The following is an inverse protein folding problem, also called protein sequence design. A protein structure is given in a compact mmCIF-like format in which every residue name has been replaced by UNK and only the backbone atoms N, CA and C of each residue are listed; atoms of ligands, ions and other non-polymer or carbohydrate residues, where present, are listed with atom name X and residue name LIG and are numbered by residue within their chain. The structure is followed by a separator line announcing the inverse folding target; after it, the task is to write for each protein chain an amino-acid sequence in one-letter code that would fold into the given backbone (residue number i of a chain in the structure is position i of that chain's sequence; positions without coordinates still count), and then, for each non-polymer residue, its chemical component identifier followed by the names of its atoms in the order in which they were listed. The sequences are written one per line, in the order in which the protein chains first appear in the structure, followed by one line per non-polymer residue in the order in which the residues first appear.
data_IF_921199826308
#
_entry.id   IF_921199826308
#
_cell.length_a   1.000
_cell.length_b   1.000
_cell.length_c   1.000
_cell.angle_alpha   90.00
_cell.angle_beta   90.00
_cell.angle_gamma   90.00
#
_symmetry.space_group_name_H-M   'P 1'
#
loop_
_entity.id
_entity.type
_entity.pdbx_description
1 polymer ?
#
# COMPACT_ATOMS: atom_id res chain seq x y z
N UNK A 1 -18.37 -0.02 -34.08
CA UNK A 1 -18.92 0.25 -32.86
C UNK A 1 -18.06 -1.00 -32.01
N UNK A 2 -16.96 -0.69 -31.02
CA UNK A 2 -15.95 -1.83 -30.56
C UNK A 2 -16.74 -2.40 -29.33
N UNK A 3 -17.24 -3.44 -29.31
CA UNK A 3 -18.19 -4.52 -28.16
C UNK A 3 -16.95 -4.16 -27.05
N UNK A 4 -16.97 -3.55 -26.23
CA UNK A 4 -16.03 -4.01 -25.15
C UNK A 4 -16.66 -5.46 -24.28
N UNK A 5 -15.53 -6.07 -23.77
CA UNK A 5 -16.05 -7.12 -23.59
C UNK A 5 -15.71 -6.92 -22.10
N UNK A 6 -16.73 -7.49 -21.35
CA UNK A 6 -16.53 -7.28 -19.67
C UNK A 6 -15.12 -7.64 -18.96
N UNK A 7 -14.48 -7.23 -18.10
CA UNK A 7 -13.19 -7.66 -17.48
C UNK A 7 -13.88 -7.81 -16.07
N UNK A 8 -13.01 -8.46 -15.26
CA UNK A 8 -13.55 -8.92 -13.90
C UNK A 8 -12.20 -8.51 -13.09
N UNK A 9 -12.25 -7.98 -12.13
CA UNK A 9 -11.11 -7.94 -11.13
C UNK A 9 -10.86 -8.75 -10.94
N UNK A 10 -9.52 -9.60 -10.57
CA UNK A 10 -9.03 -10.75 -10.48
C UNK A 10 -8.63 -10.97 -8.52
N UNK A 11 -7.73 -9.79 -8.30
CA UNK A 11 -7.87 -9.38 -6.97
C UNK A 11 -7.65 -7.96 -6.51
N UNK A 12 -7.61 -8.13 -5.33
CA UNK A 12 -7.56 -6.07 -4.82
C UNK A 12 -6.56 -6.43 -3.69
N UNK A 13 -5.98 -5.18 -3.96
CA UNK A 13 -4.73 -5.00 -2.55
C UNK A 13 -4.56 -4.30 -2.14
N UNK A 14 -4.35 -3.32 -1.15
CA UNK A 14 -4.24 -2.08 -0.68
C UNK A 14 -2.78 -2.13 -0.15
N UNK A 15 -1.75 -1.13 0.46
CA UNK A 15 -0.63 -1.45 0.49
C UNK A 15 -0.45 0.14 2.08
N UNK A 16 -0.88 0.10 3.39
CA UNK A 16 -1.16 0.93 4.04
C UNK A 16 -0.21 1.92 4.78
N UNK A 17 0.95 1.14 4.58
CA UNK A 17 2.27 1.81 4.70
C UNK A 17 2.94 1.96 3.39
N UNK A 18 3.93 2.79 2.99
CA UNK A 18 5.04 3.01 2.35
C UNK A 18 5.93 2.34 2.20
N UNK A 19 5.85 0.98 1.03
CA UNK A 19 7.19 0.35 1.34
C UNK A 19 7.17 -0.90 1.76
N UNK A 20 6.45 -0.95 2.14
CA UNK A 20 5.92 -2.80 2.88
C UNK A 20 4.56 -3.14 2.18
N UNK A 21 4.82 -4.68 2.62
CA UNK A 21 3.67 -5.61 1.94
C UNK A 21 2.55 -5.10 2.22
N UNK A 22 1.62 -5.20 1.55
CA UNK A 22 -0.03 -5.07 1.80
C UNK A 22 -0.76 -5.95 2.41
N UNK A 23 -2.01 -6.16 2.02
CA UNK A 23 -3.44 -6.42 2.83
C UNK A 23 -4.14 -6.85 1.01
N UNK A 24 -4.70 -7.68 1.13
CA UNK A 24 -5.82 -8.23 0.29
C UNK A 24 -7.00 -8.66 0.90
N UNK A 25 -8.00 -7.48 -0.20
CA UNK A 25 -9.49 -6.85 -0.11
C UNK A 25 -10.13 -7.74 -0.88
N UNK A 26 -11.16 -7.67 -0.21
CA UNK A 26 -12.85 -8.12 -1.25
C UNK A 26 -13.50 -7.06 -1.65
N UNK A 27 -13.17 -6.10 -1.34
CA UNK A 27 -13.93 -4.48 -1.81
C UNK A 27 -13.24 -2.99 -0.57
N UNK A 28 -13.18 -2.09 -1.29
CA UNK A 28 -12.81 -0.63 -0.63
C UNK A 28 -13.70 0.34 -1.42
N UNK A 29 -13.69 1.36 -0.92
CA UNK A 29 -13.66 2.37 -1.21
C UNK A 29 -12.90 2.96 -2.20
N UNK A 30 -13.35 3.70 -3.23
CA UNK A 30 -12.55 4.75 -4.14
C UNK A 30 -12.88 6.19 -4.05
N UNK A 31 -11.74 6.98 -3.58
CA UNK A 31 -11.71 8.26 -3.24
C UNK A 31 -10.84 8.93 -4.25
N UNK A 32 -10.77 10.07 -4.20
CA UNK A 32 -10.04 10.85 -5.54
C UNK A 32 -8.73 10.81 -5.21
N UNK A 33 -8.17 10.47 -4.29
CA UNK A 33 -7.09 10.02 -3.46
C UNK A 33 -6.24 8.29 -4.19
N UNK A 34 -7.08 7.56 -4.69
CA UNK A 34 -7.37 6.43 -4.82
C UNK A 34 -8.04 5.31 -3.83
N UNK A 35 -7.58 4.38 -3.55
CA UNK A 35 -7.93 3.41 -2.24
C UNK A 35 -8.22 3.58 -1.09
N UNK A 36 -9.47 3.75 -0.29
CA UNK A 36 -9.43 4.40 1.20
C UNK A 36 -8.02 3.66 1.50
N UNK A 37 -7.53 4.39 2.66
CA UNK A 37 -6.11 3.72 3.54
C UNK A 37 -5.04 3.34 2.45
N UNK A 38 -5.12 3.27 1.11
CA UNK A 38 -4.19 2.95 0.57
C UNK A 38 -2.81 4.29 0.85
N UNK A 39 -1.54 3.81 1.57
CA UNK A 39 -0.49 4.52 1.53
C UNK A 39 -0.92 5.59 1.99
N UNK A 40 -1.77 5.35 3.19
CA UNK A 40 -1.95 6.15 4.36
C UNK A 40 -0.84 6.80 5.26
N UNK A 41 0.47 5.58 5.48
CA UNK A 41 1.58 6.37 6.18
C UNK A 41 2.33 5.91 5.53
N UNK A 42 3.63 6.32 6.27
CA UNK A 42 5.16 5.93 6.10
C UNK A 42 5.70 6.01 7.24
N UNK A 43 7.14 5.16 6.96
CA UNK A 43 8.04 5.77 8.30
C UNK A 43 8.82 6.16 8.31
N UNK A 44 9.17 7.34 9.29
CA UNK A 44 10.07 8.12 9.40
C UNK A 44 11.45 7.88 10.60
N UNK A 45 12.69 7.99 9.56
CA UNK A 45 13.60 7.69 10.36
C UNK A 45 14.26 8.61 11.63
N UNK A 46 14.01 8.47 12.69
CA UNK A 46 13.70 9.24 13.80
C UNK A 46 15.03 9.93 14.00
N UNK A 47 16.11 9.91 13.55
CA UNK A 47 17.36 10.69 13.42
C UNK A 47 17.62 11.77 12.75
N UNK A 48 17.13 11.49 11.41
CA UNK A 48 17.54 12.09 9.85
C UNK A 48 15.96 12.84 10.00
N UNK A 49 15.18 12.67 10.24
CA UNK A 49 13.15 13.43 9.89
C UNK A 49 13.01 12.89 8.71
N UNK A 50 13.59 11.73 7.98
CA UNK A 50 13.29 11.94 6.59
C UNK A 50 12.50 10.50 6.23
N UNK A 51 11.57 10.41 5.20
CA UNK A 51 10.64 9.13 4.92
C UNK A 51 11.55 8.06 4.86
N UNK A 52 11.28 6.74 5.30
CA UNK A 52 12.42 5.39 4.97
C UNK A 52 11.70 4.70 3.27
N UNK A 53 12.52 4.95 2.61
CA UNK A 53 12.25 3.98 1.80
C UNK A 53 12.76 2.65 1.53
N UNK A 54 12.68 1.64 0.36
CA UNK A 54 12.81 0.55 0.15
C UNK A 54 14.18 0.46 -0.81
N UNK A 55 14.45 1.71 -1.07
CA UNK A 55 15.34 1.86 -1.56
C UNK A 55 16.85 1.88 -1.58
N UNK A 56 16.99 1.55 -0.15
CA UNK A 56 18.29 1.30 0.67
C UNK A 56 18.07 0.05 1.31
N UNK A 57 18.36 -0.58 0.96
CA UNK A 57 18.45 -2.11 1.48
C UNK A 57 19.37 -2.29 2.55
N UNK A 58 20.56 -1.70 2.50
CA UNK A 58 21.57 -1.67 3.53
C UNK A 58 21.30 -1.12 4.95
N UNK A 59 20.60 0.15 4.59
CA UNK A 59 20.35 0.73 5.52
C UNK A 59 19.14 -0.22 6.52
N UNK A 60 18.00 -0.67 5.90
CA UNK A 60 16.72 -1.05 5.53
C UNK A 60 16.76 -2.42 5.34
N UNK A 61 17.05 -3.64 5.54
CA UNK A 61 17.33 -4.80 4.93
C UNK A 61 15.64 -5.53 4.57
N UNK A 62 15.28 -5.39 5.93
CA UNK A 62 14.06 -6.16 5.84
C UNK A 62 12.52 -5.40 5.75
N UNK A 63 13.11 -3.83 5.01
CA UNK A 63 12.03 -3.38 5.51
C UNK A 63 10.41 -3.09 4.15
N UNK A 64 11.09 -4.38 3.07
CA UNK A 64 10.10 -4.53 2.18
C UNK A 64 9.43 -5.55 2.47
N UNK A 65 9.84 -6.61 3.47
CA UNK A 65 9.27 -7.59 3.81
C UNK A 65 8.12 -7.97 4.97
N UNK A 66 8.03 -7.06 5.71
CA UNK A 66 7.32 -6.21 6.46
C UNK A 66 6.05 -5.91 6.18
N UNK A 67 4.92 -6.49 6.94
CA UNK A 67 3.07 -6.35 6.28
C UNK A 67 2.50 -5.57 6.97
N UNK A 68 1.73 -4.61 6.69
CA UNK A 68 0.76 -3.67 7.17
C UNK A 68 -0.66 -3.67 6.67
N UNK A 69 -1.63 -3.67 7.49
CA UNK A 69 -3.16 -4.03 7.50
C UNK A 69 -3.54 -3.02 8.75
N UNK A 70 -5.17 -2.79 8.24
CA UNK A 70 -5.12 -2.35 9.78
C UNK A 70 -6.61 -3.08 9.95
N UNK A 71 -6.35 -2.86 11.32
CA UNK A 71 -7.02 -3.69 12.38
C UNK A 71 -8.54 -3.55 12.57
N UNK A 72 -9.26 -2.23 12.40
CA UNK A 72 -10.08 -1.70 12.52
C UNK A 72 -10.20 -0.46 10.96
N UNK A 73 -11.16 -0.84 10.00
CA UNK A 73 -11.58 0.16 8.77
C UNK A 73 -11.29 1.26 9.07
N UNK A 74 -9.99 1.89 7.67
CA UNK A 74 -10.05 3.17 7.68
C UNK A 74 -10.57 4.01 7.43
#
# INVERSE_FOLDING_TARGET
MTTTTPATVATLWRYPVKSMMGEELNGSEITIGGLLGDRAYALVDVETGKVISAKNPKKWPNFFTYRAAFTTPP
#
